data_IF_320594918738
#
_entry.id   IF_320594918738
#
_cell.length_a   1.000
_cell.length_b   1.000
_cell.length_c   1.000
_cell.angle_alpha   90.00
_cell.angle_beta   90.00
_cell.angle_gamma   90.00
#
_symmetry.space_group_name_H-M   'P 1'
#
loop_
_entity.id
_entity.type
_entity.pdbx_description
1 polymer ?
#
# COMPACT_ATOMS: atom_id res chain seq x y z
N UNK A 1 -48.43 -4.66 19.91
CA UNK A 1 -49.20 -4.62 18.45
C UNK A 1 -48.89 -2.97 18.30
N UNK A 2 -48.51 -2.68 17.67
CA UNK A 2 -48.21 -0.77 16.97
C UNK A 2 -47.83 -0.92 15.72
N UNK A 3 -48.50 -0.79 15.01
CA UNK A 3 -48.89 -0.57 13.46
C UNK A 3 -47.65 0.48 12.54
N UNK A 4 -46.99 0.23 12.21
CA UNK A 4 -46.08 1.00 11.48
C UNK A 4 -46.67 1.58 10.38
N UNK A 5 -46.93 2.68 10.56
CA UNK A 5 -48.16 3.77 9.49
C UNK A 5 -46.56 5.07 9.01
N UNK A 6 -45.69 4.02 8.10
CA UNK A 6 -45.01 4.97 7.65
C UNK A 6 -45.50 5.96 6.04
N UNK A 7 -45.39 7.39 6.51
CA UNK A 7 -45.51 8.30 5.28
C UNK A 7 -44.64 9.06 5.04
N UNK A 8 -43.69 8.37 4.22
CA UNK A 8 -42.81 8.99 3.52
C UNK A 8 -42.62 8.24 1.56
N UNK A 9 -43.72 8.86 1.08
CA UNK A 9 -43.84 8.98 -0.05
C UNK A 9 -42.83 10.10 -0.61
N UNK A 10 -41.32 9.32 -0.88
CA UNK A 10 -40.36 10.66 -1.34
C UNK A 10 -40.07 10.53 -2.72
N UNK A 11 -40.83 10.95 -3.02
CA UNK A 11 -40.80 11.49 -4.41
C UNK A 11 -39.45 11.98 -5.09
N UNK A 12 -38.57 11.30 -5.98
CA UNK A 12 -37.19 11.50 -6.29
C UNK A 12 -37.48 12.72 -7.14
N UNK A 13 -36.47 13.81 -6.56
CA UNK A 13 -35.82 14.82 -7.05
C UNK A 13 -34.52 14.82 -7.24
N UNK A 14 -33.52 15.24 -7.85
CA UNK A 14 -32.56 15.02 -8.09
C UNK A 14 -31.33 15.55 -6.38
N UNK A 15 -32.09 16.77 -6.00
CA UNK A 15 -31.98 16.91 -5.08
C UNK A 15 -31.54 15.96 -3.50
N UNK A 16 -32.32 14.83 -3.65
CA UNK A 16 -32.14 14.09 -2.28
C UNK A 16 -31.13 12.77 -2.39
N UNK A 17 -31.01 12.69 -3.55
CA UNK A 17 -29.69 12.15 -3.95
C UNK A 17 -28.59 12.86 -3.38
N UNK A 18 -28.11 14.25 -3.15
CA UNK A 18 -26.92 14.60 -2.42
C UNK A 18 -26.82 14.93 -1.22
N UNK A 19 -28.12 14.70 -0.66
CA UNK A 19 -28.48 14.84 0.89
C UNK A 19 -27.98 13.46 1.43
N UNK A 20 -27.97 12.33 0.82
CA UNK A 20 -27.60 10.94 0.93
C UNK A 20 -26.33 10.76 0.95
N UNK A 21 -25.99 11.53 0.29
CA UNK A 21 -24.23 11.74 0.16
C UNK A 21 -23.58 12.48 1.14
N UNK A 22 -23.97 13.19 1.64
CA UNK A 22 -23.60 14.80 2.92
C UNK A 22 -23.40 14.03 4.03
N UNK A 23 -24.61 12.54 4.23
CA UNK A 23 -24.79 12.19 5.51
C UNK A 23 -24.10 10.87 5.56
N UNK A 24 -24.15 10.42 4.50
CA UNK A 24 -22.70 9.07 4.56
C UNK A 24 -21.38 9.83 4.57
N UNK A 25 -21.09 11.16 4.23
CA UNK A 25 -19.49 11.93 4.16
C UNK A 25 -19.61 12.10 5.67
N UNK A 26 -20.60 12.35 6.29
CA UNK A 26 -20.78 13.20 7.55
C UNK A 26 -20.61 12.04 8.43
N UNK A 27 -21.21 10.97 8.52
CA UNK A 27 -20.96 9.66 9.37
C UNK A 27 -19.44 8.82 9.40
N UNK A 28 -18.81 8.95 8.25
CA UNK A 28 -17.91 8.45 7.74
C UNK A 28 -16.22 9.46 8.69
N UNK A 29 -16.61 10.37 9.02
CA UNK A 29 -15.21 11.72 9.36
C UNK A 29 -15.29 11.47 11.56
N UNK A 30 -16.85 10.81 11.71
CA UNK A 30 -16.66 10.75 12.71
C UNK A 30 -16.12 9.22 13.57
N UNK A 31 -15.97 8.25 13.07
CA UNK A 31 -14.63 7.25 13.48
C UNK A 31 -13.24 7.62 12.88
N UNK A 32 -12.98 8.17 14.16
CA UNK A 32 -12.27 7.06 14.76
C UNK A 32 -11.28 6.74 14.38
N UNK A 33 -10.15 6.46 15.15
CA UNK A 33 -9.44 6.08 16.40
C UNK A 33 -8.01 6.15 16.39
N UNK A 34 -7.07 6.78 17.26
CA UNK A 34 -6.72 6.06 18.35
C UNK A 34 -5.95 4.69 17.68
N UNK A 35 -4.31 4.87 17.72
CA UNK A 35 -3.59 3.84 17.29
C UNK A 35 -2.39 3.87 18.87
N UNK A 36 -2.41 2.88 19.81
CA UNK A 36 -1.54 3.29 20.55
C UNK A 36 -0.49 1.70 20.90
N UNK A 37 0.93 2.66 20.29
CA UNK A 37 1.60 0.89 20.25
C UNK A 37 1.59 0.05 21.03
N UNK A 38 2.11 -1.43 20.26
CA UNK A 38 2.46 -2.66 21.36
C UNK A 38 3.46 -3.34 20.21
N UNK A 39 4.43 -3.33 20.69
CA UNK A 39 5.20 -3.88 20.73
C UNK A 39 5.35 -5.20 20.21
N UNK A 40 5.55 -5.85 18.99
CA UNK A 40 6.22 -7.50 18.72
C UNK A 40 7.34 -7.75 18.81
N UNK A 41 7.87 -8.37 19.68
CA UNK A 41 9.01 -9.48 19.32
C UNK A 41 9.13 -10.66 18.65
N UNK A 42 10.60 -10.09 17.73
CA UNK A 42 10.98 -11.37 17.05
C UNK A 42 10.78 -11.29 15.02
N UNK A 43 11.55 -10.66 14.49
CA UNK A 43 11.75 -10.20 13.01
C UNK A 43 10.98 -9.69 12.12
N UNK A 44 11.58 -9.26 10.87
CA UNK A 44 12.76 -9.05 10.55
C UNK A 44 13.76 -7.99 10.76
N UNK A 45 15.25 -8.00 11.17
CA UNK A 45 16.03 -6.91 10.93
C UNK A 45 16.84 -7.64 10.16
N UNK A 46 16.74 -8.85 9.62
CA UNK A 46 17.36 -9.87 8.40
C UNK A 46 16.78 -9.58 7.38
N UNK A 47 15.93 -8.12 6.77
CA UNK A 47 15.25 -8.27 5.59
C UNK A 47 16.50 -7.61 4.35
N UNK A 48 17.11 -7.29 4.67
CA UNK A 48 18.64 -6.85 4.31
C UNK A 48 19.58 -7.58 4.52
N UNK A 49 19.45 -9.01 4.02
CA UNK A 49 20.37 -10.36 4.06
C UNK A 49 21.66 -9.40 3.13
N UNK A 50 22.55 -9.48 3.25
CA UNK A 50 23.82 -8.66 2.96
C UNK A 50 24.25 -9.92 1.83
N UNK A 51 23.87 -9.93 0.84
CA UNK A 51 24.48 -10.90 -0.27
C UNK A 51 26.18 -11.29 0.14
N UNK A 52 26.53 -12.80 0.42
CA UNK A 52 27.72 -12.98 0.23
C UNK A 52 28.39 -12.99 -0.82
N UNK A 53 29.25 -11.83 -1.06
CA UNK A 53 30.59 -11.18 -1.79
C UNK A 53 31.05 -12.03 -2.61
N UNK A 54 30.18 -12.35 -4.10
CA UNK A 54 30.70 -13.05 -5.15
C UNK A 54 30.19 -14.67 -5.56
N UNK A 55 29.30 -15.11 -4.42
CA UNK A 55 28.37 -16.21 -5.15
C UNK A 55 27.25 -15.31 -5.52
N UNK A 56 26.85 -16.20 -6.42
CA UNK A 56 25.78 -15.99 -7.39
C UNK A 56 24.50 -15.82 -6.68
N UNK A 57 23.56 -15.40 -7.56
CA UNK A 57 22.11 -15.54 -6.72
C UNK A 57 21.88 -17.40 -7.30
N UNK A 58 21.34 -18.10 -6.20
CA UNK A 58 20.41 -19.37 -6.91
C UNK A 58 19.09 -18.59 -7.52
N UNK A 59 18.78 -19.61 -9.23
CA UNK A 59 17.41 -19.55 -9.54
C UNK A 59 16.39 -20.12 -8.98
N UNK A 60 15.55 -18.99 -8.59
CA UNK A 60 14.56 -19.38 -7.78
C UNK A 60 14.41 -19.29 -6.93
N UNK A 61 15.47 -18.40 -6.46
CA UNK A 61 15.51 -17.56 -4.61
C UNK A 61 15.16 -16.66 -4.59
N UNK A 62 14.37 -16.48 -3.50
CA UNK A 62 13.84 -14.65 -3.59
C UNK A 62 15.33 -13.94 -3.44
N UNK A 63 14.88 -13.33 -4.40
CA UNK A 63 15.47 -12.02 -4.65
C UNK A 63 15.96 -10.55 -3.89
N UNK A 64 17.37 -10.50 -3.28
CA UNK A 64 17.38 -9.35 -2.07
C UNK A 64 17.44 -8.59 -2.38
N UNK A 65 16.46 -7.81 -1.54
CA UNK A 65 16.52 -6.40 -1.33
C UNK A 65 17.85 -5.41 -1.65
N UNK A 66 17.25 -4.55 -2.66
CA UNK A 66 18.20 -3.48 -2.92
C UNK A 66 17.99 -1.79 -3.03
N UNK A 67 18.49 -0.70 -2.49
CA UNK A 67 18.53 0.18 -2.91
C UNK A 67 19.53 0.67 -3.71
N UNK A 68 19.38 1.24 -4.94
CA UNK A 68 20.68 1.74 -6.08
C UNK A 68 20.16 2.61 -6.70
N UNK A 69 21.49 3.63 -6.93
CA UNK A 69 21.02 5.00 -7.95
C UNK A 69 21.06 3.89 -9.45
N UNK A 70 20.33 5.08 -10.37
CA UNK A 70 20.28 4.76 -11.46
C UNK A 70 21.60 5.21 -12.70
N UNK A 71 21.10 5.26 -13.40
CA UNK A 71 22.20 5.80 -14.94
C UNK A 71 22.34 7.94 -14.83
N UNK A 72 21.25 7.80 -13.63
CA UNK A 72 20.72 9.35 -13.68
C UNK A 72 21.14 9.83 -12.00
N UNK A 73 21.45 9.00 -11.68
CA UNK A 73 21.15 9.34 -9.66
C UNK A 73 20.49 8.98 -9.04
N UNK A 74 19.08 8.92 -9.63
CA UNK A 74 17.59 8.41 -8.86
C UNK A 74 18.08 7.07 -8.21
N UNK A 75 17.29 6.78 -6.99
CA UNK A 75 17.51 5.72 -6.56
C UNK A 75 16.19 5.12 -6.15
N UNK A 76 16.25 3.54 -6.69
CA UNK A 76 15.18 2.75 -7.05
C UNK A 76 15.73 1.66 -6.10
N UNK A 77 14.33 0.94 -5.42
CA UNK A 77 14.25 -0.39 -4.60
C UNK A 77 13.53 -1.56 -5.21
N UNK A 78 14.14 -2.95 -5.25
CA UNK A 78 13.15 -3.88 -5.60
C UNK A 78 11.77 -3.80 -5.00
N UNK A 79 11.38 -3.55 -3.93
CA UNK A 79 10.12 -3.25 -3.41
C UNK A 79 9.69 -2.82 -4.27
N UNK A 80 9.82 -1.36 -5.36
CA UNK A 80 8.89 -0.54 -6.12
C UNK A 80 8.77 -2.00 -7.09
N UNK A 81 9.38 -2.47 -7.76
CA UNK A 81 9.19 -3.48 -9.05
C UNK A 81 8.17 -4.57 -8.68
N UNK A 82 7.94 -5.10 -7.26
CA UNK A 82 7.03 -6.19 -6.92
C UNK A 82 5.35 -6.21 -7.81
N UNK A 83 5.45 -7.67 -8.23
CA UNK A 83 4.17 -7.73 -9.15
C UNK A 83 4.31 -7.36 -10.79
N UNK A 84 5.79 -7.08 -11.20
CA UNK A 84 5.88 -7.01 -12.36
C UNK A 84 7.22 -8.02 -12.86
N UNK A 85 7.50 -8.49 -13.94
CA UNK A 85 8.47 -9.08 -14.58
C UNK A 85 9.81 -8.10 -14.87
N UNK A 86 10.78 -8.39 -14.14
CA UNK A 86 12.23 -7.14 -14.14
C UNK A 86 13.38 -7.92 -14.37
N UNK A 87 14.11 -7.32 -15.13
CA UNK A 87 15.47 -7.10 -15.80
C UNK A 87 16.29 -6.16 -15.71
N UNK A 88 16.98 -6.43 -14.54
CA UNK A 88 18.23 -5.54 -14.08
C UNK A 88 19.66 -5.89 -14.74
N UNK A 89 20.09 -4.25 -15.23
CA UNK A 89 21.59 -4.57 -15.96
C UNK A 89 22.24 -4.16 -15.50
N UNK A 90 23.23 -4.32 -14.53
CA UNK A 90 24.83 -3.63 -13.98
C UNK A 90 25.89 -3.07 -15.40
N UNK A 91 26.00 -1.91 -15.50
CA UNK A 91 27.10 -1.80 -15.77
C UNK A 91 28.07 -0.56 -15.66
N UNK A 92 28.85 -0.39 -16.21
CA UNK A 92 29.83 0.72 -15.32
C UNK A 92 30.06 1.75 -16.86
N UNK A 93 29.34 3.24 -16.11
CA UNK A 93 29.42 4.16 -16.90
C UNK A 93 31.15 4.68 -17.40
N UNK A 94 31.44 4.88 -18.20
CA UNK A 94 33.17 5.08 -18.59
C UNK A 94 33.02 6.31 -18.74
N UNK A 95 33.72 7.20 -18.17
CA UNK A 95 34.67 8.26 -17.66
C UNK A 95 36.41 8.25 -17.91
#
# INVERSE_FOLDING_TARGET
MVNLRLPFSYKTDLVGLSVLWIVIIFFCLACGDAERTTHITTAPEDAAQKLPKGEGLDLGALAPEFSLPDGDGEFHTLSEYRGQKLVIVFYRTGT
#
